data_IF_009627298161
#
_entry.id   IF_009627298161
#
_cell.length_a   1.000
_cell.length_b   1.000
_cell.length_c   1.000
_cell.angle_alpha   90.00
_cell.angle_beta   90.00
_cell.angle_gamma   90.00
#
_symmetry.space_group_name_H-M   'P 1'
#
loop_
_entity.id
_entity.type
_entity.pdbx_description
1 polymer ?
#
# COMPACT_ATOMS: atom_id res chain seq x y z
N UNK A 1 29.18 23.23 26.17
CA UNK A 1 29.06 22.21 24.64
C UNK A 1 26.99 22.52 24.28
N UNK A 2 27.97 23.30 23.09
CA UNK A 2 27.33 23.87 22.56
C UNK A 2 25.78 22.99 21.79
N UNK A 3 24.67 23.93 22.19
CA UNK A 3 23.31 23.30 21.57
C UNK A 3 23.44 23.49 19.72
N UNK A 4 23.93 24.63 19.08
CA UNK A 4 23.98 25.06 17.93
C UNK A 4 24.87 23.84 17.55
N UNK A 5 26.00 23.51 17.95
CA UNK A 5 26.77 22.16 17.09
C UNK A 5 25.98 20.83 17.10
N UNK A 6 24.78 20.44 17.82
CA UNK A 6 24.07 19.43 18.17
C UNK A 6 22.90 19.78 17.08
N UNK A 7 22.79 20.76 16.66
CA UNK A 7 21.31 21.14 15.73
C UNK A 7 22.05 21.60 14.21
N UNK A 8 23.50 21.40 14.10
CA UNK A 8 23.96 21.56 12.82
C UNK A 8 24.50 20.51 12.91
N UNK A 9 24.91 19.30 13.22
CA UNK A 9 24.82 17.96 13.15
C UNK A 9 23.81 17.28 13.00
N UNK A 10 22.36 17.29 13.33
CA UNK A 10 21.25 16.63 13.10
C UNK A 10 20.69 17.29 11.80
N UNK A 11 20.84 18.51 11.53
CA UNK A 11 19.99 19.01 10.49
C UNK A 11 20.73 18.47 9.46
N UNK A 12 22.27 18.18 9.39
CA UNK A 12 23.07 17.70 8.27
C UNK A 12 22.92 16.51 8.15
N UNK A 13 22.58 15.55 8.89
CA UNK A 13 22.27 14.46 9.19
C UNK A 13 20.94 14.03 8.29
N UNK A 14 20.07 14.73 8.89
CA UNK A 14 18.48 14.56 8.43
C UNK A 14 18.53 15.47 6.50
N UNK A 15 19.46 16.21 6.14
CA UNK A 15 19.80 16.49 4.61
C UNK A 15 20.62 15.63 4.25
N UNK A 16 21.94 14.83 4.80
CA UNK A 16 22.42 13.68 4.49
C UNK A 16 21.50 12.64 3.87
N UNK A 17 20.54 12.10 4.53
CA UNK A 17 19.47 11.17 4.14
C UNK A 17 18.66 11.48 3.43
N UNK A 18 17.76 12.44 3.28
CA UNK A 18 16.88 13.19 2.31
C UNK A 18 17.82 13.51 0.96
N UNK A 19 19.01 14.06 1.25
CA UNK A 19 20.15 13.88 -0.17
C UNK A 19 20.24 12.47 -0.62
N UNK A 20 20.68 11.71 0.07
CA UNK A 20 20.85 10.18 -0.89
C UNK A 20 19.64 9.36 -0.51
N UNK A 21 18.34 10.07 0.03
CA UNK A 21 17.17 9.37 -0.64
C UNK A 21 17.09 9.81 -1.60
N UNK A 22 16.77 11.60 -1.76
CA UNK A 22 16.33 12.00 -2.86
C UNK A 22 17.54 11.69 -3.92
N UNK A 23 18.81 11.82 -4.15
CA UNK A 23 19.90 11.06 -5.10
C UNK A 23 19.38 9.42 -5.52
N UNK A 24 19.13 8.93 -4.66
CA UNK A 24 18.75 7.13 -5.02
C UNK A 24 16.66 7.34 -5.18
N UNK A 25 16.24 8.08 -4.82
CA UNK A 25 14.33 8.20 -5.34
C UNK A 25 14.32 8.83 -6.63
N UNK A 26 15.28 9.69 -7.04
CA UNK A 26 15.56 9.77 -8.70
C UNK A 26 16.04 8.70 -9.24
N UNK A 27 16.35 7.30 -9.07
CA UNK A 27 15.87 6.44 -9.57
C UNK A 27 14.35 6.01 -9.29
N UNK A 28 13.20 6.62 -10.14
CA UNK A 28 12.60 6.22 -10.26
C UNK A 28 12.61 5.30 -11.87
N UNK A 29 12.68 3.91 -11.37
CA UNK A 29 13.40 3.06 -11.88
C UNK A 29 12.33 2.10 -13.02
N UNK A 30 10.87 3.13 -14.10
CA UNK A 30 10.05 2.80 -14.60
C UNK A 30 11.10 1.50 -15.42
N UNK A 31 10.28 0.79 -15.90
CA UNK A 31 10.52 -0.69 -16.91
C UNK A 31 11.50 0.65 -18.22
N UNK A 32 11.50 1.49 -18.84
CA UNK A 32 11.42 2.21 -19.54
C UNK A 32 12.78 2.60 -19.23
N UNK A 33 13.41 3.34 -17.96
CA UNK A 33 14.73 4.16 -18.15
C UNK A 33 15.85 2.50 -17.60
N UNK A 34 15.28 1.91 -16.91
CA UNK A 34 16.18 0.23 -16.74
C UNK A 34 16.06 -0.36 -18.05
N UNK A 35 15.47 -0.19 -18.95
CA UNK A 35 15.80 -0.46 -20.72
C UNK A 35 16.31 0.24 -21.35
N UNK A 36 16.86 1.56 -21.81
CA UNK A 36 18.13 1.87 -21.82
C UNK A 36 19.30 1.82 -21.15
N UNK A 37 19.57 1.87 -19.86
CA UNK A 37 20.61 1.62 -19.29
C UNK A 37 21.11 0.03 -19.14
N UNK A 38 20.13 -0.89 -19.01
CA UNK A 38 20.56 -1.81 -19.64
C UNK A 38 20.58 -2.52 -20.33
N UNK A 39 19.92 -2.25 -21.60
CA UNK A 39 20.51 -2.22 -22.99
C UNK A 39 21.92 -2.08 -23.64
N UNK A 40 22.34 -1.00 -22.64
CA UNK A 40 23.76 -0.23 -23.23
C UNK A 40 24.82 -1.69 -22.09
N UNK A 41 24.20 -1.99 -20.91
CA UNK A 41 25.27 -2.79 -19.84
C UNK A 41 25.19 -4.12 -21.04
N UNK A 42 24.23 -4.83 -21.11
CA UNK A 42 23.65 -6.02 -22.02
C UNK A 42 24.80 -6.32 -22.52
N UNK A 43 24.52 -5.41 -23.87
CA UNK A 43 25.02 -5.15 -25.18
C UNK A 43 26.72 -5.13 -25.62
N UNK A 44 27.27 -3.95 -24.16
CA UNK A 44 28.76 -4.28 -24.18
C UNK A 44 28.81 -4.71 -23.60
N UNK A 45 28.55 -6.23 -23.23
CA UNK A 45 28.95 -7.48 -22.18
C UNK A 45 29.38 -7.32 -20.62
N UNK A 46 29.09 -6.06 -20.60
CA UNK A 46 29.21 -6.08 -18.48
C UNK A 46 28.61 -7.02 -17.88
N UNK A 47 27.36 -7.10 -18.30
CA UNK A 47 26.74 -8.25 -17.13
C UNK A 47 26.39 -9.58 -17.76
N UNK A 48 26.22 -10.73 -16.90
CA UNK A 48 26.36 -11.98 -17.24
C UNK A 48 25.05 -12.36 -17.71
N UNK A 49 23.74 -11.60 -16.64
CA UNK A 49 22.22 -11.94 -17.29
C UNK A 49 21.97 -10.73 -16.93
N UNK A 50 20.34 -11.08 -17.70
CA UNK A 50 19.49 -9.77 -17.76
C UNK A 50 18.37 -9.62 -16.86
N UNK A 51 19.15 -9.92 -15.72
CA UNK A 51 18.29 -9.74 -14.12
C UNK A 51 19.26 -8.33 -13.39
N UNK A 52 18.66 -7.63 -12.41
CA UNK A 52 19.37 -6.76 -11.55
C UNK A 52 18.42 -7.33 -10.13
N UNK A 53 18.89 -6.48 -9.09
CA UNK A 53 18.47 -7.01 -7.59
C UNK A 53 18.70 -6.13 -6.51
N UNK A 54 17.25 -5.74 -5.84
CA UNK A 54 17.21 -4.54 -5.16
C UNK A 54 17.72 -5.54 -3.22
N UNK A 55 18.53 -5.29 -2.56
CA UNK A 55 19.01 -5.61 -1.21
C UNK A 55 18.89 -4.36 0.06
N UNK A 56 17.57 -3.99 0.72
CA UNK A 56 17.38 -2.34 1.36
C UNK A 56 17.34 -2.75 2.98
N UNK A 57 18.80 -2.52 3.22
CA UNK A 57 18.77 -2.81 4.89
C UNK A 57 18.10 -2.25 5.57
N UNK A 58 17.43 -2.23 6.12
CA UNK A 58 15.98 -1.78 7.57
C UNK A 58 16.89 -1.58 9.11
N UNK A 59 18.16 -1.49 8.94
CA UNK A 59 19.19 -1.02 10.17
C UNK A 59 19.31 0.23 9.90
N UNK A 60 18.95 1.18 10.88
CA UNK A 60 19.24 2.55 10.20
C UNK A 60 20.53 2.44 10.95
N UNK A 61 21.16 1.71 11.73
CA UNK A 61 22.78 1.87 13.12
C UNK A 61 23.65 1.15 11.56
N UNK A 62 23.41 0.78 10.78
CA UNK A 62 23.98 -0.16 9.52
C UNK A 62 24.76 0.84 8.61
N UNK A 63 26.13 0.39 8.53
CA UNK A 63 26.50 1.27 7.70
C UNK A 63 26.88 1.03 6.16
N UNK A 64 26.20 0.02 5.48
CA UNK A 64 25.64 -0.28 4.15
C UNK A 64 24.33 -0.66 4.38
N UNK A 65 23.18 1.30 3.60
CA UNK A 65 22.05 0.83 4.07
C UNK A 65 21.14 -0.13 2.76
N UNK A 66 22.34 -0.37 2.36
CA UNK A 66 21.33 -1.38 0.86
C UNK A 66 22.06 -1.96 -0.61
N UNK A 67 21.81 -2.55 -1.17
CA UNK A 67 22.64 -3.16 -2.01
C UNK A 67 21.61 -3.35 -3.81
N UNK A 68 22.67 -2.78 -4.88
CA UNK A 68 21.47 -3.16 -6.16
C UNK A 68 22.70 -3.85 -7.24
N UNK A 69 22.91 -4.55 -7.50
CA UNK A 69 23.10 -5.77 -8.20
C UNK A 69 22.77 -5.65 -9.67
N UNK A 70 23.51 -5.58 -10.31
CA UNK A 70 23.34 -5.46 -12.27
C UNK A 70 23.80 -6.87 -12.26
N UNK A 71 22.90 -7.86 -13.43
CA UNK A 71 23.51 -8.90 -14.00
C UNK A 71 23.92 -10.07 -13.00
N UNK A 72 22.98 -10.55 -11.71
CA UNK A 72 22.73 -11.27 -10.83
C UNK A 72 22.42 -10.75 -9.94
N UNK A 73 22.72 -11.37 -8.50
CA UNK A 73 22.12 -11.48 -7.00
C UNK A 73 22.96 -11.71 -6.22
N UNK A 74 22.80 -11.59 -4.80
CA UNK A 74 24.37 -11.55 -3.62
C UNK A 74 23.23 -12.86 -2.68
N UNK A 75 24.33 -13.85 -3.08
CA UNK A 75 22.95 -14.87 -1.80
C UNK A 75 23.67 -14.43 -0.56
N UNK A 76 24.41 -13.26 0.19
CA UNK A 76 24.27 -12.87 1.07
C UNK A 76 23.28 -12.19 1.45
N UNK A 77 22.61 -11.68 0.72
CA UNK A 77 21.28 -10.54 0.68
C UNK A 77 20.52 -11.16 1.29
N UNK A 78 19.75 -12.51 0.99
CA UNK A 78 18.61 -13.46 1.07
C UNK A 78 18.47 -13.89 1.55
N UNK A 79 17.19 -15.08 2.57
CA UNK A 79 17.52 -16.41 3.14
C UNK A 79 16.33 -17.29 2.01
N UNK A 80 16.79 -19.05 1.74
CA UNK A 80 16.12 -19.60 0.73
C UNK A 80 15.68 -19.08 -0.59
N UNK A 81 15.36 -19.54 -1.66
CA UNK A 81 14.67 -19.42 -2.07
C UNK A 81 13.69 -18.37 -2.89
N UNK A 82 13.73 -17.55 -3.93
CA UNK A 82 13.07 -16.85 -4.53
C UNK A 82 11.88 -17.25 -5.18
N UNK A 83 10.67 -16.71 -4.63
CA UNK A 83 9.57 -17.08 -5.52
C UNK A 83 8.64 -16.40 -6.43
N UNK A 84 8.87 -16.86 -7.27
CA UNK A 84 9.26 -15.77 -8.69
C UNK A 84 7.25 -15.83 -9.11
N UNK A 85 7.37 -14.40 -9.69
CA UNK A 85 5.60 -14.37 -10.85
C UNK A 85 5.98 -13.69 -11.95
N UNK A 86 5.55 -14.33 -12.84
CA UNK A 86 5.00 -12.92 -14.05
C UNK A 86 5.01 -11.98 -14.15
N UNK A 87 5.43 -11.06 -14.82
CA UNK A 87 4.60 -9.69 -15.11
C UNK A 87 3.93 -9.58 -15.91
N UNK A 88 2.74 -9.26 -15.68
CA UNK A 88 1.04 -9.31 -16.01
C UNK A 88 0.66 -7.70 -16.76
N UNK A 89 1.64 -6.75 -16.81
CA UNK A 89 1.44 -5.65 -17.53
C UNK A 89 2.94 -4.97 -18.07
N UNK A 90 3.21 -5.04 -19.34
CA UNK A 90 4.49 -4.52 -19.46
C UNK A 90 4.24 -3.34 -19.50
N UNK A 91 5.02 -2.00 -18.76
CA UNK A 91 5.48 -0.67 -19.00
C UNK A 91 5.87 -0.98 -16.77
N UNK A 92 4.88 -1.32 -16.15
CA UNK A 92 5.33 -1.36 -15.32
C UNK A 92 6.00 -2.67 -14.42
N UNK A 93 6.88 -2.97 -13.11
CA UNK A 93 6.76 -3.87 -12.68
C UNK A 93 5.75 -4.59 -11.76
N UNK A 94 4.59 -4.68 -12.61
CA UNK A 94 3.37 -5.11 -12.06
C UNK A 94 3.37 -6.92 -12.15
N UNK A 95 2.70 -7.18 -11.57
CA UNK A 95 2.02 -8.52 -11.22
C UNK A 95 0.54 -8.92 -10.56
N UNK A 96 0.68 -9.69 -10.53
CA UNK A 96 -0.91 -10.52 -9.35
C UNK A 96 -0.21 -11.10 -8.43
N UNK A 97 -1.37 -10.25 -6.99
CA UNK A 97 -1.11 -11.11 -6.28
C UNK A 97 -2.54 -11.80 -5.61
N UNK A 98 -2.58 -12.69 -4.90
CA UNK A 98 -3.81 -12.75 -4.31
C UNK A 98 -4.65 -12.42 -3.43
N UNK A 99 -4.70 -12.38 -1.83
CA UNK A 99 -5.12 -11.60 -1.02
C UNK A 99 -4.28 -11.02 -0.40
N UNK A 100 -4.92 -10.19 0.86
CA UNK A 100 -3.96 -9.34 1.39
C UNK A 100 -4.98 -9.82 2.94
N UNK A 101 -3.94 -10.02 3.92
CA UNK A 101 -4.19 -10.29 5.20
C UNK A 101 -3.88 -9.61 6.11
N UNK A 102 -5.04 -9.05 7.10
CA UNK A 102 -4.84 -8.74 8.24
C UNK A 102 -4.70 -8.81 9.65
N UNK A 103 -4.01 -9.51 10.30
CA UNK A 103 -3.91 -10.74 11.67
C UNK A 103 -4.49 -11.85 11.30
N UNK A 104 -3.86 -12.06 9.72
CA UNK A 104 -4.23 -13.23 9.58
C UNK A 104 -5.90 -13.22 9.01
N UNK A 105 -6.65 -12.67 8.56
CA UNK A 105 -7.87 -12.15 8.34
C UNK A 105 -8.11 -11.80 6.93
N UNK A 106 -8.75 -12.26 6.03
CA UNK A 106 -9.02 -11.48 4.75
C UNK A 106 -9.41 -10.20 5.29
N UNK A 107 -9.31 -9.01 4.10
CA UNK A 107 -10.28 -7.60 4.09
C UNK A 107 -10.79 -7.62 2.97
N UNK A 108 -11.09 -8.70 2.02
CA UNK A 108 -12.66 -9.17 1.40
C UNK A 108 -11.95 -8.30 0.17
N UNK A 109 -11.34 -7.24 -0.48
CA UNK A 109 -11.05 -6.47 -1.36
C UNK A 109 -10.44 -7.06 -2.13
N UNK A 110 -8.94 -7.99 -2.26
CA UNK A 110 -8.22 -8.78 -2.92
C UNK A 110 -8.40 -10.08 -2.89
N UNK A 111 -9.55 -10.48 -2.11
CA UNK A 111 -9.75 -12.05 -2.39
C UNK A 111 -9.74 -12.51 -3.47
N UNK A 112 -10.60 -11.93 -4.77
CA UNK A 112 -10.19 -11.91 -6.23
C UNK A 112 -9.13 -11.63 -6.95
N UNK A 113 -8.04 -11.51 -5.81
CA UNK A 113 -6.89 -11.17 -7.04
C UNK A 113 -6.97 -9.59 -7.02
N UNK A 114 -5.50 -8.76 -6.68
CA UNK A 114 -5.33 -8.02 -7.35
C UNK A 114 -3.80 -7.89 -7.70
N UNK A 115 -3.82 -6.30 -8.22
CA UNK A 115 -2.71 -5.82 -9.22
C UNK A 115 -1.67 -5.42 -8.06
N UNK A 116 -0.11 -5.80 -8.18
CA UNK A 116 0.63 -5.24 -7.55
C UNK A 116 1.96 -4.54 -8.25
N UNK A 117 2.57 -3.07 -8.14
CA UNK A 117 3.55 -2.88 -8.60
C UNK A 117 4.45 -2.94 -7.62
N UNK A 118 5.74 -3.38 -8.20
CA UNK A 118 7.07 -3.17 -7.33
C UNK A 118 7.95 -1.97 -7.63
N UNK A 119 7.53 -1.13 -6.58
CA UNK A 119 8.46 0.19 -6.82
C UNK A 119 9.75 0.68 -5.82
N UNK A 120 10.39 0.77 -6.31
CA UNK A 120 12.27 1.21 -5.76
C UNK A 120 11.65 2.71 -5.20
N UNK A 121 11.15 3.09 -6.09
CA UNK A 121 10.72 5.07 -6.00
C UNK A 121 10.04 5.13 -4.88
N UNK A 122 9.11 4.50 -4.29
CA UNK A 122 8.49 4.34 -3.38
C UNK A 122 8.77 4.17 -2.16
N UNK A 123 8.49 4.98 -0.82
CA UNK A 123 9.16 4.12 0.74
C UNK A 123 7.77 3.63 0.99
N UNK A 124 6.48 3.55 0.79
CA UNK A 124 5.61 3.59 1.66
C UNK A 124 4.72 2.31 1.15
N UNK A 125 3.93 1.17 1.19
CA UNK A 125 2.95 0.64 1.16
C UNK A 125 1.98 1.61 0.49
N UNK A 126 1.44 1.39 -0.46
CA UNK A 126 0.36 2.19 -0.99
C UNK A 126 -0.91 0.71 -1.44
N UNK A 127 -2.18 1.04 -0.96
CA UNK A 127 -3.01 0.28 -1.31
C UNK A 127 -4.54 1.20 -1.14
N UNK A 128 -5.41 0.33 -1.35
CA UNK A 128 -6.97 0.37 -1.63
C UNK A 128 -7.51 0.93 -0.33
N UNK A 129 -7.67 2.19 -0.67
CA UNK A 129 -8.57 2.78 1.27
C UNK A 129 -9.30 2.08 1.90
N UNK A 130 -10.23 0.95 1.41
CA UNK A 130 -11.10 0.18 2.44
C UNK A 130 -9.93 -0.54 3.42
N UNK A 131 -9.05 -1.13 2.65
CA UNK A 131 -7.84 -2.06 3.57
C UNK A 131 -7.12 -1.18 4.43
N UNK A 132 -6.21 0.32 3.94
CA UNK A 132 -5.59 1.37 4.54
C UNK A 132 -6.35 1.62 5.56
N UNK A 133 -7.27 2.03 5.81
CA UNK A 133 -8.20 2.59 7.11
C UNK A 133 -8.62 1.21 8.18
N UNK A 134 -8.76 0.10 7.88
CA UNK A 134 -8.65 -0.94 8.53
C UNK A 134 -6.97 -1.86 8.95
N UNK A 135 -6.52 -1.02 8.36
CA UNK A 135 -5.11 -1.03 8.99
C UNK A 135 -4.82 0.12 9.75
N UNK A 136 -4.68 1.26 9.60
CA UNK A 136 -4.76 2.08 10.40
C UNK A 136 -5.64 2.03 11.41
N UNK A 137 -7.01 1.82 11.83
CA UNK A 137 -7.89 1.13 13.08
C UNK A 137 -6.85 0.53 13.67
N UNK A 138 -6.61 -1.17 12.87
CA UNK A 138 -5.80 -1.72 13.75
C UNK A 138 -4.82 -1.79 14.61
N UNK A 139 -4.26 -0.55 14.10
CA UNK A 139 -2.61 -0.72 14.77
C UNK A 139 -2.77 0.63 15.55
N UNK A 140 -3.96 1.70 15.60
CA UNK A 140 -4.11 2.69 16.59
C UNK A 140 -3.68 3.88 15.66
N UNK A 141 -3.42 4.10 14.53
CA UNK A 141 -2.79 5.19 13.37
C UNK A 141 -4.10 6.35 13.73
N UNK A 142 -3.72 7.67 14.11
CA UNK A 142 -4.35 8.89 13.59
C UNK A 142 -5.00 8.97 12.31
N UNK A 143 -6.58 9.05 12.00
CA UNK A 143 -7.02 9.25 10.31
C UNK A 143 -8.00 10.43 10.80
N UNK A 144 -8.56 10.83 9.94
CA UNK A 144 -9.79 11.54 9.50
C UNK A 144 -10.96 11.22 9.09
N UNK A 145 -12.14 12.17 10.20
CA UNK A 145 -13.23 11.56 10.16
C UNK A 145 -14.15 12.31 8.89
N UNK A 146 -14.31 11.61 8.47
CA UNK A 146 -15.79 11.65 7.01
C UNK A 146 -16.73 11.54 7.64
N UNK A 147 -17.66 12.80 7.32
CA UNK A 147 -19.11 13.14 7.73
C UNK A 147 -19.98 12.08 6.95
N UNK A 148 -19.47 12.01 5.26
CA UNK A 148 -19.82 11.01 4.42
C UNK A 148 -19.97 9.54 4.94
N UNK A 149 -19.23 8.96 5.37
CA UNK A 149 -18.92 7.77 6.25
C UNK A 149 -20.02 7.50 7.15
N UNK A 150 -19.44 8.43 7.94
CA UNK A 150 -20.45 8.48 9.11
C UNK A 150 -22.01 8.29 9.15
N UNK A 151 -22.72 9.52 8.01
CA UNK A 151 -23.83 9.99 7.63
C UNK A 151 -24.33 8.45 6.96
N UNK A 152 -23.99 8.26 6.09
CA UNK A 152 -23.78 6.35 5.56
C UNK A 152 -24.42 5.38 6.82
N UNK A 153 -23.50 5.19 7.33
CA UNK A 153 -23.44 3.81 8.75
C UNK A 153 -24.69 4.32 9.12
N UNK A 154 -24.59 5.47 9.87
CA UNK A 154 -25.92 6.06 10.83
C UNK A 154 -27.45 5.95 10.08
N UNK A 155 -27.51 6.42 8.61
CA UNK A 155 -28.64 6.27 8.61
C UNK A 155 -29.28 4.68 7.34
N UNK A 156 -28.31 4.25 6.79
CA UNK A 156 -28.29 3.17 5.92
C UNK A 156 -28.35 2.02 6.23
N UNK A 157 -26.88 1.84 7.68
CA UNK A 157 -26.38 0.43 8.27
C UNK A 157 -27.30 -0.29 8.07
N UNK A 158 -28.34 0.04 9.01
CA UNK A 158 -29.28 -0.90 9.61
C UNK A 158 -29.63 -2.06 8.15
N UNK A 159 -30.13 -0.89 7.02
CA UNK A 159 -30.41 -1.45 5.74
C UNK A 159 -29.55 -2.11 4.83
N UNK A 160 -28.30 -1.65 4.81
CA UNK A 160 -27.00 -2.21 4.17
C UNK A 160 -26.54 -3.56 5.17
N UNK A 161 -26.92 -4.12 6.03
CA UNK A 161 -26.87 -4.94 7.02
C UNK A 161 -27.60 -6.18 6.39
N UNK A 162 -29.04 -5.39 6.20
CA UNK A 162 -30.17 -6.29 6.33
C UNK A 162 -30.16 -6.89 4.36
N UNK A 163 -29.48 -5.92 3.55
CA UNK A 163 -29.15 -6.71 2.31
C UNK A 163 -28.40 -7.87 2.55
N UNK A 164 -27.29 -7.41 2.89
CA UNK A 164 -25.87 -8.23 2.86
C UNK A 164 -26.78 -10.12 3.50
N UNK A 165 -27.07 -9.73 4.59
CA UNK A 165 -27.58 -11.00 5.35
C UNK A 165 -28.74 -11.54 4.64
N UNK A 166 -29.61 -11.09 3.72
CA UNK A 166 -31.17 -11.59 2.51
C UNK A 166 -30.19 -12.45 1.35
N UNK A 167 -28.84 -11.66 1.07
CA UNK A 167 -28.07 -12.24 0.02
C UNK A 167 -27.84 -11.42 -1.11
N UNK A 168 -27.97 -10.04 -0.77
CA UNK A 168 -28.05 -9.23 -2.01
C UNK A 168 -26.33 -8.90 -2.18
N UNK A 169 -25.86 -9.25 -3.55
CA UNK A 169 -24.39 -9.22 -3.64
C UNK A 169 -24.05 -7.54 -3.43
N UNK A 170 -22.73 -7.47 -2.54
CA UNK A 170 -21.90 -6.49 -2.42
C UNK A 170 -22.24 -5.14 -3.26
N UNK A 171 -21.89 -5.47 -4.43
CA UNK A 171 -21.58 -4.45 -5.19
C UNK A 171 -23.26 -3.74 -5.61
N UNK A 172 -24.42 -4.45 -5.71
CA UNK A 172 -25.32 -4.34 -5.66
C UNK A 172 -26.34 -3.39 -4.26
N UNK A 173 -25.60 -3.16 -3.11
CA UNK A 173 -26.28 -3.03 -2.21
C UNK A 173 -26.57 -1.37 -2.14
N UNK A 174 -25.58 -0.52 -2.79
CA UNK A 174 -25.69 0.56 -2.86
C UNK A 174 -26.62 1.63 -3.80
N UNK A 175 -26.48 0.93 -4.81
CA UNK A 175 -27.66 0.98 -5.87
C UNK A 175 -29.10 0.76 -5.57
N UNK A 176 -29.50 -0.18 -4.62
CA UNK A 176 -30.60 -0.82 -4.06
C UNK A 176 -31.09 0.07 -3.01
N UNK A 177 -30.23 0.56 -2.22
CA UNK A 177 -30.42 1.75 -1.13
C UNK A 177 -30.80 2.96 -2.13
N UNK A 178 -30.44 3.54 -3.16
CA UNK A 178 -30.53 4.63 -4.11
C UNK A 178 -29.60 5.94 -3.82
N UNK A 179 -28.47 5.10 -2.96
CA UNK A 179 -27.23 6.22 -3.08
C UNK A 179 -26.38 6.21 -4.07
N UNK A 180 -26.38 5.20 -4.75
CA UNK A 180 -25.69 5.19 -6.00
C UNK A 180 -26.40 5.08 -7.22
N UNK A 181 -25.72 5.94 -8.67
CA UNK A 181 -26.55 5.92 -9.69
C UNK A 181 -26.44 3.98 -10.06
N UNK A 182 -25.70 3.75 -10.54
CA UNK A 182 -25.39 2.27 -11.11
C UNK A 182 -24.67 1.04 -9.92
N UNK A 183 -24.77 0.00 -10.38
CA UNK A 183 -24.62 -1.03 -9.49
C UNK A 183 -22.73 -1.36 -10.08
N UNK A 184 -22.44 -1.45 -8.83
CA UNK A 184 -20.84 -1.05 -8.39
C UNK A 184 -19.77 -1.86 -8.99
N UNK A 185 -19.94 -2.07 -10.79
CA UNK A 185 -18.91 -1.91 -11.81
C UNK A 185 -18.17 -0.87 -11.66
N UNK A 186 -18.45 -0.03 -11.03
CA UNK A 186 -17.04 1.11 -11.06
C UNK A 186 -16.63 1.67 -9.64
N UNK A 187 -15.80 1.25 -9.32
CA UNK A 187 -14.65 2.07 -8.46
C UNK A 187 -15.05 3.63 -8.95
N UNK A 188 -15.85 4.21 -8.76
CA UNK A 188 -16.25 5.79 -9.80
C UNK A 188 -15.34 6.76 -8.73
N UNK A 189 -14.16 7.10 -9.04
CA UNK A 189 -13.65 8.44 -9.04
C UNK A 189 -13.70 8.66 -10.05
N UNK A 190 -14.60 9.44 -10.82
CA UNK A 190 -14.39 10.40 -12.01
C UNK A 190 -13.32 11.21 -11.99
N UNK A 191 -11.92 10.45 -12.20
CA UNK A 191 -10.51 10.85 -11.98
C UNK A 191 -9.33 10.36 -13.21
N UNK A 192 -10.11 10.43 -14.24
CA UNK A 192 -9.20 10.36 -15.54
C UNK A 192 -10.16 11.30 -16.48
N UNK A 193 -9.85 12.17 -16.91
CA UNK A 193 -9.75 12.94 -18.30
C UNK A 193 -8.30 12.48 -18.80
N UNK A 194 -8.92 11.98 -19.86
CA UNK A 194 -7.39 11.82 -21.19
C UNK A 194 -6.99 13.44 -21.08
N UNK A 195 -5.61 13.14 -21.81
CA UNK A 195 -4.56 14.01 -21.77
C UNK A 195 -4.66 15.22 -23.24
N UNK A 196 -6.33 15.48 -23.16
CA UNK A 196 -6.68 16.57 -23.98
C UNK A 196 -7.44 17.57 -23.61
N UNK A 197 -7.77 17.54 -22.48
CA UNK A 197 -8.57 18.82 -21.34
C UNK A 197 -7.52 19.28 -20.15
N UNK A 198 -6.36 19.77 -21.04
CA UNK A 198 -5.79 20.97 -19.98
C UNK A 198 -6.33 22.25 -20.59
N UNK A 199 -7.57 22.72 -19.41
CA UNK A 199 -8.18 23.70 -19.58
C UNK A 199 -8.93 23.95 -18.61
N UNK A 200 -9.12 24.73 -17.10
CA UNK A 200 -10.16 25.03 -16.20
C UNK A 200 -10.54 24.07 -15.62
N UNK A 201 -10.74 23.50 -14.03
CA UNK A 201 -11.74 23.26 -12.73
C UNK A 201 -10.55 22.80 -11.93
N UNK A 202 -10.90 24.34 -10.97
CA UNK A 202 -10.72 23.78 -9.28
C UNK A 202 -11.86 22.87 -9.12
N UNK A 203 -11.95 21.41 -8.68
CA UNK A 203 -13.08 21.14 -8.17
C UNK A 203 -13.15 19.73 -7.20
N UNK A 204 -13.72 20.10 -6.36
CA UNK A 204 -14.29 19.25 -5.29
C UNK A 204 -14.61 17.78 -5.92
N UNK A 205 -15.03 16.71 -5.57
CA UNK A 205 -16.07 15.50 -6.31
C UNK A 205 -17.47 15.94 -5.87
N UNK A 206 -18.37 16.13 -6.55
CA UNK A 206 -19.74 16.19 -6.12
C UNK A 206 -20.68 15.25 -4.49
N UNK A 207 -21.44 15.99 -4.17
CA UNK A 207 -21.77 15.29 -2.67
C UNK A 207 -22.03 14.21 -3.09
N UNK A 208 -22.88 13.99 -3.90
CA UNK A 208 -23.70 12.51 -4.47
C UNK A 208 -22.58 11.12 -4.49
N UNK A 209 -21.51 11.80 -5.32
CA UNK A 209 -20.21 10.83 -5.59
C UNK A 209 -19.59 10.34 -4.24
N UNK A 210 -19.39 11.02 -3.31
CA UNK A 210 -18.48 11.57 -2.27
C UNK A 210 -19.57 10.41 -1.18
N UNK A 211 -20.67 9.96 -1.15
CA UNK A 211 -21.68 9.33 -0.56
C UNK A 211 -22.04 8.08 -0.96
N UNK A 212 -21.45 8.06 -2.60
CA UNK A 212 -21.74 6.59 -3.19
C UNK A 212 -20.41 5.80 -2.54
N UNK A 213 -19.59 6.54 -2.79
CA UNK A 213 -18.46 6.11 -2.41
C UNK A 213 -18.02 5.35 -0.70
N UNK A 214 -18.50 6.17 0.19
CA UNK A 214 -18.92 5.54 1.17
C UNK A 214 -19.80 4.64 1.31
N UNK A 215 -20.21 4.49 1.04
CA UNK A 215 -21.96 3.66 0.87
C UNK A 215 -21.26 2.18 0.26
N UNK A 216 -20.09 2.18 -0.75
CA UNK A 216 -19.58 0.85 -1.44
C UNK A 216 -18.18 0.65 -0.31
N UNK A 217 -17.57 1.48 0.28
CA UNK A 217 -16.90 1.28 1.23
C UNK A 217 -17.07 0.88 2.74
N UNK A 218 -18.23 1.00 2.94
CA UNK A 218 -19.38 0.43 4.09
C UNK A 218 -19.51 -0.73 3.90
N UNK A 219 -20.26 -1.12 2.62
CA UNK A 219 -20.71 -2.20 2.08
C UNK A 219 -19.41 -3.56 2.34
N UNK A 220 -18.30 -3.33 1.75
CA UNK A 220 -17.03 -3.56 1.92
C UNK A 220 -17.03 -4.22 3.62
N UNK A 221 -17.00 -3.42 3.93
CA UNK A 221 -16.15 -3.69 5.25
C UNK A 221 -17.36 -4.54 6.50
N UNK A 222 -18.61 -3.77 6.26
CA UNK A 222 -19.98 -4.90 6.95
C UNK A 222 -19.79 -6.37 6.46
N UNK A 223 -19.48 -6.66 5.09
CA UNK A 223 -18.88 -7.53 4.11
C UNK A 223 -18.43 -8.73 5.24
N UNK A 224 -17.15 -7.89 5.28
CA UNK A 224 -16.09 -8.50 5.21
C UNK A 224 -16.31 -9.05 7.00
N UNK A 225 -17.02 -8.56 7.86
CA UNK A 225 -17.66 -8.30 9.15
C UNK A 225 -18.49 -9.54 9.14
N UNK A 226 -19.13 -9.78 8.55
CA UNK A 226 -20.13 -10.44 8.66
C UNK A 226 -19.27 -12.05 8.31
N UNK A 227 -18.62 -12.27 7.42
CA UNK A 227 -17.75 -13.37 7.33
C UNK A 227 -17.06 -14.17 8.54
N UNK A 228 -16.43 -12.92 9.68
CA UNK A 228 -16.14 -13.41 11.09
C UNK A 228 -16.63 -13.36 11.76
N UNK A 229 -18.31 -13.50 11.48
CA UNK A 229 -19.55 -13.76 12.57
C UNK A 229 -19.77 -13.00 13.56
N UNK A 230 -19.36 -11.64 13.08
CA UNK A 230 -19.92 -10.34 14.20
C UNK A 230 -21.59 -10.43 14.56
N UNK A 231 -21.69 -10.01 15.32
CA UNK A 231 -23.09 -9.41 15.23
C UNK A 231 -23.33 -7.88 14.44
N UNK A 232 -25.08 -7.82 14.25
CA UNK A 232 -25.40 -6.06 13.77
C UNK A 232 -25.10 -5.26 14.59
N UNK A 233 -24.86 -5.04 15.52
CA UNK A 233 -24.63 -4.25 16.40
C UNK A 233 -23.14 -3.76 16.48
N UNK A 234 -22.38 -4.57 16.83
CA UNK A 234 -20.78 -4.63 16.78
C UNK A 234 -20.19 -4.34 15.32
N UNK A 235 -20.95 -5.07 14.25
CA UNK A 235 -20.48 -4.71 13.20
C UNK A 235 -20.68 -3.04 12.81
N UNK A 236 -21.78 -2.76 13.02
CA UNK A 236 -22.13 -1.29 12.65
C UNK A 236 -21.25 -0.36 13.89
N UNK A 237 -20.86 -0.63 14.79
CA UNK A 237 -19.76 0.34 15.40
C UNK A 237 -18.66 0.06 14.58
N UNK A 238 -17.98 -1.09 14.69
CA UNK A 238 -16.94 -1.01 14.28
C UNK A 238 -16.59 -0.16 12.99
N UNK A 239 -18.16 -0.77 11.84
CA UNK A 239 -17.42 -0.04 10.87
C UNK A 239 -18.04 2.06 11.43
N UNK A 240 -18.47 2.20 11.74
CA UNK A 240 -18.42 3.44 12.36
C UNK A 240 -17.30 3.95 12.99
N UNK A 241 -16.78 2.94 13.66
CA UNK A 241 -15.39 3.76 14.48
C UNK A 241 -14.25 3.78 12.75
N UNK A 242 -14.25 2.78 12.31
CA UNK A 242 -13.87 2.75 11.02
C UNK A 242 -13.11 4.50 10.38
N UNK A 243 -14.70 5.19 10.43
CA UNK A 243 -15.32 6.24 9.57
C UNK A 243 -14.47 7.47 10.45
N UNK A 244 -13.69 7.09 11.32
CA UNK A 244 -12.94 8.15 12.32
C UNK A 244 -11.40 7.87 11.81
N UNK A 245 -11.50 6.82 10.98
CA UNK A 245 -9.68 6.54 10.91
C UNK A 245 -9.55 6.40 9.35
N UNK A 246 -10.07 7.08 8.62
CA UNK A 246 -9.83 7.21 6.83
C UNK A 246 -8.55 7.92 6.82
N UNK A 247 -7.77 7.25 5.76
CA UNK A 247 -5.97 8.05 5.44
C UNK A 247 -6.71 9.81 5.73
N UNK A 248 -5.54 10.24 5.98
CA UNK A 248 -4.84 11.41 5.72
C UNK A 248 -4.65 11.44 4.32
N UNK A 249 -5.32 12.65 3.46
CA UNK A 249 -5.08 12.90 2.20
C UNK A 249 -3.50 13.36 1.96
N UNK A 250 -2.49 14.09 3.32
CA UNK A 250 -1.26 14.22 2.98
C UNK A 250 -0.52 12.99 3.38
N UNK A 251 -1.42 11.57 3.47
CA UNK A 251 -0.57 10.36 3.78
C UNK A 251 0.48 9.71 4.59
N UNK A 252 0.47 10.72 5.44
CA UNK A 252 1.03 10.63 7.09
C UNK A 252 0.19 10.31 8.38
N UNK A 253 -0.17 9.12 8.89
CA UNK A 253 -0.85 8.58 9.53
C UNK A 253 -0.04 8.36 11.24
N UNK A 254 0.33 9.10 11.88
CA UNK A 254 0.79 9.13 13.28
C UNK A 254 0.33 7.88 14.41
N UNK A 255 1.13 7.24 14.82
CA UNK A 255 1.16 6.30 15.84
C UNK A 255 1.69 6.47 17.01
N UNK A 256 0.90 5.98 18.04
CA UNK A 256 1.85 5.88 19.30
C UNK A 256 2.79 4.74 19.67
N UNK A 257 4.05 5.46 19.98
CA UNK A 257 5.16 4.13 19.43
C UNK A 257 5.44 3.03 20.33
N UNK A 258 4.58 3.29 21.71
CA UNK A 258 4.31 2.52 22.23
C UNK A 258 4.02 0.88 22.25
N UNK A 259 4.11 -0.33 22.43
CA UNK A 259 3.71 -1.34 21.83
C UNK A 259 3.53 -2.08 20.27
N UNK A 260 4.37 -1.46 19.78
CA UNK A 260 4.51 -1.60 18.34
C UNK A 260 4.72 -3.65 18.38
N UNK A 261 5.36 -3.94 18.88
CA UNK A 261 5.24 -5.56 18.92
C UNK A 261 3.46 -6.25 19.34
N UNK A 262 2.65 -5.47 19.96
CA UNK A 262 1.72 -6.33 19.88
C UNK A 262 0.66 -5.62 18.51
N UNK A 263 1.19 -4.90 17.59
CA UNK A 263 0.40 -4.70 16.36
C UNK A 263 0.17 -5.58 15.49
N UNK A 264 -0.99 -6.14 15.02
CA UNK A 264 -1.11 -7.33 14.19
C UNK A 264 -0.05 -7.52 12.85
N UNK A 265 0.36 -8.71 12.63
CA UNK A 265 1.02 -9.07 11.03
C UNK A 265 0.02 -8.85 10.09
N UNK A 266 0.79 -8.12 9.23
CA UNK A 266 0.30 -8.25 7.60
C UNK A 266 0.84 -9.04 6.58
N UNK A 267 0.05 -9.21 5.99
CA UNK A 267 0.55 -10.43 4.90
C UNK A 267 0.30 -10.12 3.56
N UNK A 268 0.71 -10.04 2.42
CA UNK A 268 0.37 -10.36 1.11
C UNK A 268 0.53 -11.86 0.55
N UNK A 269 -0.62 -12.40 0.16
CA UNK A 269 -0.56 -13.71 -0.70
C UNK A 269 0.12 -13.42 -2.54
N UNK A 270 0.82 -14.02 -2.06
CA UNK A 270 2.16 -14.34 -3.69
C UNK A 270 2.33 -15.60 -4.34
N UNK A 271 1.76 -16.00 -5.45
CA UNK A 271 1.98 -17.03 -6.07
C UNK A 271 1.33 -18.47 -4.58
N UNK A 272 0.34 -18.47 -4.21
CA UNK A 272 0.10 -19.27 -3.07
C UNK A 272 0.80 -19.07 -1.69
N UNK A 273 2.08 -18.34 -2.11
CA UNK A 273 2.97 -18.33 -0.53
C UNK A 273 2.43 -17.01 0.32
N UNK A 274 2.53 -17.14 1.56
CA UNK A 274 2.13 -15.89 2.40
C UNK A 274 3.55 -14.70 2.43
N UNK A 275 3.87 -13.63 2.58
CA UNK A 275 4.83 -12.34 2.86
C UNK A 275 4.24 -12.03 3.78
N UNK A 276 4.61 -12.11 4.93
CA UNK A 276 3.93 -11.62 6.15
C UNK A 276 5.21 -10.09 6.53
N UNK A 277 4.70 -9.53 7.28
CA UNK A 277 5.35 -8.16 7.42
C UNK A 277 4.87 -8.27 9.23
N UNK A 278 6.07 -8.04 10.22
CA UNK A 278 5.83 -7.84 11.25
C UNK A 278 5.53 -6.29 11.67
N UNK A 279 4.84 -5.65 12.57
CA UNK A 279 4.92 -4.37 12.90
C UNK A 279 6.07 -3.48 13.07
N UNK A 280 7.28 -4.37 13.34
CA UNK A 280 8.58 -3.30 13.42
C UNK A 280 9.12 -2.89 11.85
N UNK A 281 8.62 -3.81 11.07
CA UNK A 281 8.56 -3.60 9.47
C UNK A 281 7.73 -2.54 8.90
N UNK A 282 6.62 -2.32 9.20
CA UNK A 282 5.97 -1.78 8.30
C UNK A 282 5.06 -0.33 9.51
N UNK A 283 5.92 -0.09 10.39
CA UNK A 283 5.47 1.24 11.73
C UNK A 283 7.25 1.54 11.61
N UNK A 284 7.16 2.62 10.81
CA UNK A 284 8.37 3.49 10.67
C UNK A 284 8.61 4.35 11.86
N UNK A 285 10.02 4.35 12.30
CA UNK A 285 10.47 5.12 13.15
C UNK A 285 11.27 6.37 12.40
N UNK A 286 10.49 7.90 12.87
CA UNK A 286 11.26 8.75 12.64
C UNK A 286 11.79 9.95 13.27
N UNK A 287 12.93 10.17 13.27
CA UNK A 287 13.75 11.22 14.37
C UNK A 287 14.47 10.39 15.41
N UNK A 288 14.77 11.14 16.30
CA UNK A 288 16.14 10.51 17.73
C UNK A 288 15.35 11.05 18.81
N UNK A 289 16.03 9.85 19.65
CA UNK A 289 15.53 9.81 20.93
C UNK A 289 14.17 10.65 21.64
N UNK A 290 14.04 11.51 21.98
CA UNK A 290 12.29 11.86 22.44
C UNK A 290 11.48 12.58 21.29
N UNK A 291 12.04 12.54 20.62
CA UNK A 291 11.39 13.17 19.24
C UNK A 291 11.30 12.31 18.23
N UNK A 292 11.55 10.72 18.51
CA UNK A 292 10.70 9.91 18.11
C UNK A 292 9.42 9.84 17.73
N UNK A 293 8.97 9.96 15.94
CA UNK A 293 7.16 9.74 15.77
C UNK A 293 7.31 8.40 15.36
N UNK A 294 6.42 7.60 15.10
CA UNK A 294 5.98 6.15 14.78
C UNK A 294 5.36 6.98 13.68
N UNK A 295 5.26 6.47 12.44
CA UNK A 295 4.28 6.81 11.21
C UNK A 295 3.64 5.51 10.78
N UNK A 296 2.66 5.22 10.38
CA UNK A 296 1.89 4.17 8.99
C UNK A 296 2.92 4.13 7.98
N UNK A 297 3.24 2.63 8.08
CA UNK A 297 4.05 2.58 6.50
C UNK A 297 3.15 2.14 5.39
N UNK A 298 1.96 2.73 5.59
CA UNK A 298 0.66 2.93 4.60
C UNK A 298 0.32 4.20 4.05
N UNK A 299 0.07 4.03 2.64
CA UNK A 299 -0.59 5.20 2.21
C UNK A 299 -2.11 4.75 1.20
N UNK A 300 -2.61 5.78 1.21
CA UNK A 300 -4.38 5.21 0.64
C UNK A 300 -3.98 6.13 -0.67
N UNK A 301 -4.29 4.57 -2.32
CA UNK A 301 -4.74 5.52 -3.72
C UNK A 301 -5.78 4.42 -3.67
N UNK A 302 -6.54 4.96 -4.22
CA UNK A 302 -7.83 4.35 -5.31
C UNK A 302 -7.47 4.14 -6.89
N UNK A 303 -7.05 3.13 -7.41
CA UNK A 303 -6.78 2.80 -8.88
C UNK A 303 -8.03 2.61 -9.38
N UNK A 304 -9.00 2.88 -10.13
CA UNK A 304 -10.30 2.13 -10.51
C UNK A 304 -10.02 1.28 -11.41
N UNK A 305 -10.56 -0.11 -12.02
CA UNK A 305 -10.57 -0.79 -12.81
C UNK A 305 -10.66 -0.11 -14.17
N UNK A 306 -9.62 -0.59 -15.58
CA UNK A 306 -9.09 -1.77 -15.33
C UNK A 306 -7.71 -2.17 -14.52
N UNK A 307 -7.63 -0.75 -14.07
CA UNK A 307 -6.00 -0.49 -13.67
C UNK A 307 -6.09 -0.46 -11.66
N UNK A 308 -6.99 -1.17 -11.55
CA UNK A 308 -6.50 -1.70 -10.34
C UNK A 308 -7.91 -2.49 -9.35
N UNK A 309 -8.19 -3.27 -8.63
CA UNK A 309 -7.45 -2.12 -7.27
C UNK A 309 -5.95 -3.00 -7.24
N UNK A 310 -5.06 -2.08 -7.12
CA UNK A 310 -3.26 -2.07 -7.17
C UNK A 310 -3.11 -1.46 -5.74
N UNK A 311 -1.76 -2.53 -5.09
CA UNK A 311 -1.22 -2.00 -4.54
C UNK A 311 0.33 -1.69 -4.92
N UNK A 312 1.13 -0.75 -4.37
CA UNK A 312 2.40 -0.14 -4.93
C UNK A 312 3.52 -0.76 -3.49
N UNK A 313 4.23 -1.58 -3.99
CA UNK A 313 4.69 -2.27 -2.84
C UNK A 313 6.40 -1.81 -2.83
N UNK A 314 6.69 -0.57 -1.95
CA UNK A 314 8.08 0.47 -2.15
C UNK A 314 8.59 -0.45 -1.23
N UNK A 315 10.00 0.55 -0.62
CA UNK A 315 10.84 -0.08 0.34
C UNK A 315 10.01 -0.85 1.46
N UNK A 316 9.41 -0.32 2.47
CA UNK A 316 9.00 -1.40 3.60
C UNK A 316 8.90 -2.84 2.57
N UNK A 317 8.27 -3.05 1.90
CA UNK A 317 8.17 -4.59 1.45
C UNK A 317 9.26 -4.84 0.87
N UNK A 318 10.24 -4.28 0.40
CA UNK A 318 11.02 -4.34 -0.43
C UNK A 318 12.57 -4.33 0.86
N UNK A 319 12.42 -4.36 1.31
CA UNK A 319 13.62 -4.60 3.08
C UNK A 319 13.10 -5.24 3.65
N UNK A 320 12.05 -6.00 3.64
CA UNK A 320 11.67 -7.24 4.22
C UNK A 320 12.09 -8.46 3.31
N UNK A 321 11.63 -8.11 2.33
CA UNK A 321 11.93 -9.09 1.25
C UNK A 321 12.96 -8.52 -0.01
N UNK A 322 14.01 -9.06 -0.20
CA UNK A 322 14.93 -9.12 -1.34
C UNK A 322 14.33 -9.27 -3.13
N UNK A 323 14.39 -8.38 -3.70
CA UNK A 323 13.70 -8.44 -4.65
C UNK A 323 14.39 -8.64 -5.89
N UNK A 324 14.38 -9.33 -6.82
CA UNK A 324 14.68 -9.59 -7.64
C UNK A 324 13.92 -9.37 -9.12
N UNK A 325 14.27 -8.48 -10.44
CA UNK A 325 13.62 -8.12 -11.31
C UNK A 325 14.30 -8.76 -12.77
N UNK A 326 13.97 -9.65 -12.72
CA UNK A 326 14.47 -10.58 -14.14
C UNK A 326 13.57 -9.79 -15.60
N UNK A 327 14.23 -9.59 -16.23
CA UNK A 327 14.01 -8.91 -17.55
C UNK A 327 13.86 -10.20 -18.65
N UNK A 328 14.90 -10.85 -18.48
CA UNK A 328 15.08 -12.26 -19.53
C UNK A 328 13.93 -12.57 -19.14
N UNK A 329 12.97 -13.04 -18.45
CA UNK A 329 12.21 -13.88 -18.30
C UNK A 329 10.61 -13.32 -17.91
N UNK A 330 10.77 -11.91 -17.96
CA UNK A 330 9.64 -10.73 -17.41
C UNK A 330 8.82 -11.35 -16.16
N UNK A 331 9.85 -11.47 -15.18
CA UNK A 331 8.89 -11.98 -13.96
C UNK A 331 9.79 -11.38 -12.70
N UNK A 332 8.99 -11.22 -11.67
CA UNK A 332 9.40 -10.70 -10.38
C UNK A 332 9.77 -11.94 -9.38
N UNK A 333 10.98 -11.79 -8.08
CA UNK A 333 11.49 -12.80 -7.80
C UNK A 333 11.42 -12.42 -6.10
N UNK A 334 10.77 -12.78 -5.46
CA UNK A 334 11.22 -12.63 -3.86
C UNK A 334 11.44 -13.33 -2.90
N UNK A 335 12.50 -13.25 -1.99
CA UNK A 335 12.94 -14.01 -0.80
C UNK A 335 13.42 -13.70 0.42
N UNK A 336 12.87 -13.85 1.75
CA UNK A 336 13.08 -13.00 3.06
C UNK A 336 14.50 -12.37 2.81
N UNK A 337 14.94 -11.34 3.24
CA UNK A 337 16.12 -10.38 3.37
C UNK A 337 16.85 -10.84 4.47
N UNK A 338 18.14 -10.95 4.04
CA UNK A 338 19.32 -11.76 4.79
C UNK A 338 18.95 -10.84 6.49
#
# INVERSE_FOLDING_TARGET
>A
MDLDQLLVSSVKTVLKWQVLLSRIKRFQLGMLCQRECRYNMVQQGHVKEEVFSFWLNQDPDAKEGGELVFGGVDPKHFKGDHTYVPVTKKGYWQFEIGDFLLGGHSTGVCEGGCAAIVDSGTSLLVGPTPIVTEINHAIGAQGIVSAECKQVVTQYGDSIWDLLVTGVLPDKVCSQLGICLYDGAQYVSSGIETVIEKGKRNGSLPADELLCTACETAVIWIHNQLRQKGTKDKVLKYVNDLCEKLPSPAGESVIECDSIAERPNIAFTIANKTFNLAPEQYILRTGEGLSTVCVSGFMALDIAPPGGPLWILGDVFMGAYHTVFDFGNLRLGFAEAA
#
